data_IF_971537217157
#
_entry.id   IF_971537217157
#
_cell.length_a   1.000
_cell.length_b   1.000
_cell.length_c   1.000
_cell.angle_alpha   90.00
_cell.angle_beta   90.00
_cell.angle_gamma   90.00
#
_symmetry.space_group_name_H-M   'P 1'
#
loop_
_entity.id
_entity.type
_entity.pdbx_description
1 polymer ?
#
# COMPACT_ATOMS: atom_id res chain seq x y z
N UNK A 1 5.78 19.91 3.47
CA UNK A 1 4.26 20.07 3.59
C UNK A 1 4.15 19.07 2.34
N UNK A 2 4.97 18.17 2.00
CA UNK A 2 4.68 16.80 1.46
C UNK A 2 4.14 15.05 1.14
N UNK A 3 4.36 15.27 3.02
CA UNK A 3 3.65 13.85 3.34
C UNK A 3 1.93 13.95 3.62
N UNK A 4 1.67 14.90 3.46
CA UNK A 4 -0.25 15.21 3.30
C UNK A 4 -0.64 14.54 2.22
N UNK A 5 -0.35 14.99 1.50
CA UNK A 5 -0.87 14.39 -0.21
C UNK A 5 -0.25 12.71 -0.57
N UNK A 6 0.33 12.24 -0.08
CA UNK A 6 0.97 10.93 -0.34
C UNK A 6 -0.62 10.21 0.07
N UNK A 7 -0.59 10.65 1.30
CA UNK A 7 -1.99 9.63 1.82
C UNK A 7 -3.25 9.74 1.46
N UNK A 8 -3.47 10.81 0.53
CA UNK A 8 -4.69 11.24 -0.05
C UNK A 8 -5.33 10.25 -1.38
N UNK A 9 -4.29 9.01 -1.67
CA UNK A 9 -4.31 8.68 -2.87
C UNK A 9 -3.98 7.16 -2.68
N UNK A 10 -4.30 6.47 -1.09
CA UNK A 10 -4.59 5.11 -0.95
C UNK A 10 -6.07 5.50 -0.65
N UNK A 11 -6.54 4.76 -0.90
CA UNK A 11 -8.30 4.48 -1.08
C UNK A 11 -8.45 2.84 -1.24
N UNK A 12 -9.62 2.72 -1.13
CA UNK A 12 -10.03 1.26 -1.07
C UNK A 12 -9.70 0.41 -2.04
N UNK A 13 -9.22 -0.79 -2.22
CA UNK A 13 -8.86 -1.15 -3.30
C UNK A 13 -8.05 -0.94 -4.78
N UNK A 14 -7.69 0.00 -3.96
CA UNK A 14 -6.58 0.90 -4.90
C UNK A 14 -4.98 0.47 -5.14
N UNK A 15 -4.31 -0.25 -5.61
CA UNK A 15 -2.98 -0.71 -6.11
C UNK A 15 -2.09 0.03 -5.54
N UNK A 16 -1.35 -0.47 -4.70
CA UNK A 16 0.07 -0.20 -3.74
C UNK A 16 1.05 -0.77 -3.71
N UNK A 17 2.30 -0.68 -3.60
CA UNK A 17 3.53 -1.36 -2.96
C UNK A 17 3.44 -1.38 -1.50
N UNK A 18 3.35 -2.18 -0.72
CA UNK A 18 3.68 -2.88 0.48
C UNK A 18 5.21 -3.63 0.75
N UNK A 19 5.75 -2.66 1.61
CA UNK A 19 7.13 -3.41 2.30
C UNK A 19 6.93 -4.28 2.82
N UNK A 20 7.46 -5.99 2.39
CA UNK A 20 7.48 -7.26 3.44
C UNK A 20 8.31 -7.36 3.93
N UNK A 21 8.55 -8.42 5.03
CA UNK A 21 9.51 -8.49 6.13
C UNK A 21 11.29 -8.50 5.57
N UNK A 22 11.29 -9.05 4.24
CA UNK A 22 12.33 -8.96 3.22
C UNK A 22 12.76 -7.77 2.79
N UNK A 23 12.45 -6.44 3.46
CA UNK A 23 12.69 -5.18 3.20
C UNK A 23 12.55 -5.09 1.82
N UNK A 24 11.80 -5.89 0.52
CA UNK A 24 11.64 -5.85 -0.26
C UNK A 24 10.30 -5.27 -0.72
N UNK A 25 10.04 -4.42 -1.64
CA UNK A 25 8.73 -4.05 -2.16
C UNK A 25 7.25 -4.86 -3.25
N UNK A 26 6.79 -4.97 -3.02
CA UNK A 26 5.50 -5.98 -3.80
C UNK A 26 4.49 -5.26 -3.77
N UNK A 27 3.45 -5.69 -4.62
CA UNK A 27 2.29 -4.85 -5.60
C UNK A 27 1.67 -5.64 -4.66
N UNK A 28 0.90 -5.23 -4.33
CA UNK A 28 -0.90 -5.14 -3.06
C UNK A 28 -1.89 -4.21 -3.60
N UNK A 29 -2.55 -4.65 -2.87
CA UNK A 29 -3.54 -4.21 -3.26
C UNK A 29 -4.68 -3.96 -1.90
N UNK A 30 -5.10 -2.34 -1.69
CA UNK A 30 -5.79 -1.95 -0.27
C UNK A 30 -6.91 -2.57 -0.34
N UNK A 31 -7.33 -3.42 0.81
CA UNK A 31 -8.63 -3.73 1.59
C UNK A 31 -8.92 -3.13 2.70
N UNK A 32 -8.39 -2.34 3.16
CA UNK A 32 -8.61 -1.73 4.57
C UNK A 32 -7.90 -0.62 4.62
N UNK A 33 -8.31 0.36 5.26
CA UNK A 33 -7.13 1.54 5.91
C UNK A 33 -7.91 1.83 7.34
N UNK A 34 -6.97 1.67 8.42
CA UNK A 34 -7.04 2.06 9.54
C UNK A 34 -6.39 3.29 10.11
N UNK A 35 -6.79 3.93 10.94
CA UNK A 35 -5.60 5.38 11.68
C UNK A 35 -4.32 5.16 12.09
N UNK A 36 -4.22 3.09 12.26
CA UNK A 36 -3.14 3.02 12.96
C UNK A 36 -1.93 2.22 11.19
N UNK A 37 -3.06 2.11 10.25
CA UNK A 37 -2.27 1.46 9.10
C UNK A 37 -3.05 1.22 7.57
N UNK A 38 -2.41 0.20 7.05
CA UNK A 38 -3.15 0.30 5.92
C UNK A 38 -3.01 -1.58 6.14
N UNK A 39 -4.09 -2.15 6.01
CA UNK A 39 -4.76 -3.79 5.26
C UNK A 39 -4.49 -3.89 3.73
N UNK A 40 -3.35 -4.85 3.11
CA UNK A 40 -3.44 -4.89 2.24
C UNK A 40 -3.66 -6.41 1.73
N UNK A 41 -3.68 -7.04 0.75
CA UNK A 41 -3.49 -7.92 0.24
C UNK A 41 -2.15 -8.44 -1.25
N UNK A 42 -1.58 -9.02 -1.09
CA UNK A 42 0.10 -9.23 -1.70
C UNK A 42 -0.61 -9.92 -3.30
N UNK A 43 -0.69 -9.14 -4.60
CA UNK A 43 -0.92 -10.01 -5.72
C UNK A 43 -0.24 -11.12 -5.90
N UNK A 44 1.20 -11.09 -5.70
CA UNK A 44 1.87 -11.95 -6.26
C UNK A 44 1.56 -13.08 -5.37
N UNK A 45 1.59 -12.97 -4.13
CA UNK A 45 1.67 -14.41 -3.11
C UNK A 45 -0.26 -15.39 -3.18
N UNK A 46 -0.99 -14.77 -2.99
CA UNK A 46 -2.67 -15.19 -2.65
C UNK A 46 -2.42 -15.46 -1.13
N UNK A 47 -2.15 -14.44 -0.55
CA UNK A 47 -2.15 -14.37 1.11
C UNK A 47 -2.92 -14.02 1.53
N UNK A 48 -3.51 -14.14 2.89
CA UNK A 48 -4.15 -13.25 3.49
C UNK A 48 -4.15 -11.84 3.72
N UNK A 49 -4.99 -11.01 4.32
CA UNK A 49 -4.44 -9.47 4.02
C UNK A 49 -3.92 -9.75 5.36
N UNK A 50 -2.52 -8.41 5.22
CA UNK A 50 -1.85 -8.24 6.35
C UNK A 50 -1.80 -6.57 6.80
N UNK A 51 -2.26 -6.34 7.72
CA UNK A 51 -2.28 -5.03 7.80
C UNK A 51 -0.37 -3.93 8.51
N UNK A 52 -0.51 -3.59 7.48
CA UNK A 52 1.19 -2.76 7.49
C UNK A 52 0.86 -1.87 8.04
N UNK A 53 2.23 -0.96 8.90
CA UNK A 53 2.12 0.39 9.28
C UNK A 53 2.27 1.44 7.63
N UNK A 54 1.63 2.68 7.69
CA UNK A 54 1.87 3.46 6.71
C UNK A 54 3.16 3.98 6.28
N UNK A 55 4.26 3.81 6.84
CA UNK A 55 5.61 3.84 6.79
C UNK A 55 5.96 2.63 5.58
N UNK A 56 5.26 1.67 5.66
CA UNK A 56 5.69 0.24 4.78
C UNK A 56 5.08 0.59 3.30
N UNK A 57 3.68 1.38 3.05
CA UNK A 57 2.76 1.46 2.08
C UNK A 57 2.87 2.71 1.26
N UNK A 58 2.80 2.80 -0.19
CA UNK A 58 2.73 3.51 -0.69
C UNK A 58 2.04 3.41 -1.94
N UNK A 59 0.85 4.42 -2.36
CA UNK A 59 0.10 4.61 -3.22
C UNK A 59 0.96 3.83 -4.75
N UNK A 60 0.34 3.30 -5.40
CA UNK A 60 0.93 3.30 -6.84
C UNK A 60 -0.23 4.45 -7.55
N UNK A 61 0.22 5.60 -7.73
CA UNK A 61 -0.01 6.59 -8.20
C UNK A 61 -0.18 6.01 -9.63
N UNK A 62 -1.99 6.22 -10.19
CA UNK A 62 -1.86 5.99 -11.87
C UNK A 62 -1.26 6.74 -12.78
N UNK A 63 0.00 7.52 -12.44
CA UNK A 63 0.62 8.57 -13.21
C UNK A 63 2.07 8.19 -13.21
N UNK A 64 2.46 7.32 -13.12
CA UNK A 64 3.67 6.97 -14.07
C UNK A 64 3.60 6.70 -15.74
N UNK A 65 3.49 7.83 -16.29
CA UNK A 65 4.15 7.78 -17.66
C UNK A 65 5.59 7.50 -17.64
N UNK A 66 5.94 6.01 -18.28
CA UNK A 66 7.23 6.10 -18.58
C UNK A 66 8.01 6.91 -19.46
#
# INVERSE_FOLDING_TARGET
MAYLFIVSELKLESKCLARFHDDLWYKATVVDLHDSGVTVTFDSFQDDPVTLPWEGVVPLSGNCVF
#
